data_IF_458061414181
#
_entry.id   IF_458061414181
#
_cell.length_a   1.000
_cell.length_b   1.000
_cell.length_c   1.000
_cell.angle_alpha   90.00
_cell.angle_beta   90.00
_cell.angle_gamma   90.00
#
_symmetry.space_group_name_H-M   'P 1'
#
loop_
_entity.id
_entity.type
_entity.pdbx_description
1 polymer ?
#
# COMPACT_ATOMS: atom_id res chain seq x y z
N UNK A 1 20.93 40.21 -2.04
CA UNK A 1 21.00 39.05 -1.37
C UNK A 1 21.66 38.52 -2.34
N UNK A 2 23.18 38.13 -1.11
CA UNK A 2 24.21 37.91 -1.53
C UNK A 2 24.16 36.17 -1.55
N UNK A 3 23.67 35.42 -2.50
CA UNK A 3 23.69 33.92 -2.37
C UNK A 3 24.58 33.01 -2.13
N UNK A 4 25.07 32.88 -1.66
CA UNK A 4 26.03 31.49 -0.87
C UNK A 4 26.04 30.70 -2.32
N UNK A 5 26.94 30.04 -2.63
CA UNK A 5 27.64 29.35 -4.23
C UNK A 5 28.41 28.31 -3.71
N UNK A 6 27.40 26.86 -3.83
CA UNK A 6 28.19 25.65 -3.24
C UNK A 6 28.48 24.95 -4.95
N UNK A 7 29.17 24.16 -4.48
CA UNK A 7 29.63 23.17 -5.71
C UNK A 7 30.03 21.99 -5.16
N UNK A 8 29.34 21.07 -6.13
CA UNK A 8 28.89 19.55 -5.42
C UNK A 8 29.70 19.20 -6.92
N UNK A 9 29.99 17.86 -7.07
CA UNK A 9 30.59 16.75 -8.30
C UNK A 9 29.16 15.78 -7.88
N UNK A 10 28.44 15.47 -9.39
CA UNK A 10 27.38 14.51 -9.04
C UNK A 10 27.69 13.47 -9.72
N UNK A 11 27.56 12.16 -9.33
CA UNK A 11 27.33 11.24 -9.84
C UNK A 11 26.54 11.18 -11.58
N UNK A 12 27.04 9.82 -12.27
CA UNK A 12 26.34 9.97 -13.21
C UNK A 12 24.64 9.84 -13.58
N UNK A 13 24.46 9.44 -13.04
CA UNK A 13 22.54 9.00 -12.31
C UNK A 13 22.32 10.55 -11.64
N UNK A 14 22.63 11.04 -10.87
CA UNK A 14 22.32 12.47 -10.47
C UNK A 14 22.66 13.46 -11.72
N UNK A 15 23.46 13.45 -12.70
CA UNK A 15 23.27 14.17 -13.66
C UNK A 15 22.29 14.03 -14.49
N UNK A 16 22.16 12.64 -15.22
CA UNK A 16 20.65 12.58 -15.43
C UNK A 16 19.55 12.78 -15.38
N UNK A 17 19.39 12.39 -14.06
CA UNK A 17 18.06 12.69 -13.14
C UNK A 17 17.95 14.29 -13.42
N UNK A 18 19.06 15.65 -13.34
CA UNK A 18 19.14 16.52 -12.95
C UNK A 18 18.91 16.95 -14.61
N UNK A 19 19.17 16.27 -15.88
CA UNK A 19 18.40 16.36 -17.06
C UNK A 19 17.10 16.33 -17.50
N UNK A 20 16.97 15.20 -17.08
CA UNK A 20 15.84 15.04 -17.40
C UNK A 20 14.57 16.03 -16.91
N UNK A 21 15.01 16.20 -15.16
CA UNK A 21 14.37 17.09 -15.00
C UNK A 21 14.68 18.84 -15.24
N UNK A 22 15.27 19.06 -15.21
CA UNK A 22 15.55 20.16 -16.31
C UNK A 22 14.57 20.43 -17.71
N UNK A 23 14.62 18.92 -18.62
CA UNK A 23 13.70 19.06 -19.67
C UNK A 23 12.38 19.56 -19.29
N UNK A 24 11.59 18.11 -18.41
CA UNK A 24 10.65 18.42 -17.90
C UNK A 24 9.67 19.51 -17.39
N UNK A 25 10.70 20.53 -16.81
CA UNK A 25 10.04 21.63 -15.83
C UNK A 25 10.42 23.02 -16.53
N UNK A 26 11.36 22.68 -17.78
CA UNK A 26 11.71 24.19 -18.48
C UNK A 26 12.55 24.99 -17.67
N UNK A 27 12.88 24.50 -16.84
CA UNK A 27 13.66 25.38 -15.78
C UNK A 27 15.40 25.34 -15.54
N UNK A 28 16.17 25.97 -15.07
CA UNK A 28 17.52 26.35 -15.55
C UNK A 28 17.73 24.99 -14.12
N UNK A 29 19.16 24.46 -14.24
CA UNK A 29 19.61 23.87 -13.14
C UNK A 29 19.75 23.98 -12.26
N UNK A 30 20.03 25.52 -11.84
CA UNK A 30 20.17 25.77 -10.43
C UNK A 30 19.05 26.14 -9.50
N UNK A 31 17.55 26.08 -10.35
CA UNK A 31 16.29 26.29 -9.80
C UNK A 31 15.59 25.07 -9.60
N UNK A 32 16.24 24.13 -10.28
CA UNK A 32 15.88 22.39 -10.27
C UNK A 32 16.75 22.08 -9.24
N UNK A 33 17.89 21.98 -8.67
CA UNK A 33 18.71 22.03 -7.57
C UNK A 33 18.51 22.72 -6.10
N UNK A 34 17.64 24.16 -6.03
CA UNK A 34 17.55 24.56 -5.15
C UNK A 34 15.73 23.97 -4.80
N UNK A 35 14.96 23.77 -5.95
CA UNK A 35 13.68 23.25 -5.71
C UNK A 35 13.99 21.53 -4.73
N UNK A 36 14.36 20.82 -5.31
CA UNK A 36 15.04 19.49 -4.83
C UNK A 36 15.40 20.03 -3.45
N UNK A 37 16.12 20.53 -3.17
CA UNK A 37 16.89 20.69 -1.81
C UNK A 37 15.71 21.51 -0.78
N UNK A 38 14.98 22.02 -0.92
CA UNK A 38 13.65 22.59 -0.18
C UNK A 38 12.83 21.08 -0.19
N UNK A 39 12.33 20.88 -1.33
CA UNK A 39 12.12 20.13 -1.44
C UNK A 39 12.07 18.55 0.07
N UNK A 40 13.44 18.24 -0.35
CA UNK A 40 14.10 17.25 0.39
C UNK A 40 14.03 17.51 1.90
N UNK A 41 14.16 19.28 1.65
CA UNK A 41 14.69 19.41 3.56
C UNK A 41 13.30 19.46 4.17
N UNK A 42 12.10 19.54 3.54
CA UNK A 42 10.42 19.44 4.00
C UNK A 42 10.51 18.56 4.16
N UNK A 43 10.55 17.46 3.93
CA UNK A 43 10.12 15.63 3.79
C UNK A 43 11.81 15.39 4.30
N UNK A 44 12.14 15.85 5.12
CA UNK A 44 13.73 14.85 5.80
C UNK A 44 13.34 14.05 6.40
N UNK A 45 12.45 14.05 7.15
CA UNK A 45 11.59 12.81 8.40
C UNK A 45 11.00 11.96 7.24
N UNK A 46 10.11 12.22 6.68
CA UNK A 46 9.51 11.05 5.85
C UNK A 46 10.58 10.32 4.83
N UNK A 47 11.25 11.34 3.99
CA UNK A 47 12.13 10.54 2.88
C UNK A 47 13.32 9.98 3.90
N UNK A 48 13.63 10.02 4.98
CA UNK A 48 14.28 8.78 5.91
C UNK A 48 13.45 7.53 6.61
N UNK A 49 12.42 7.96 6.83
CA UNK A 49 11.43 6.96 7.26
C UNK A 49 10.79 5.22 6.94
N UNK A 50 10.36 6.10 5.61
CA UNK A 50 10.54 5.35 4.66
C UNK A 50 11.38 5.28 2.96
N UNK A 51 11.27 4.04 2.31
CA UNK A 51 12.09 3.73 0.91
C UNK A 51 11.22 4.69 0.06
N UNK A 52 12.03 5.70 -0.67
CA UNK A 52 11.54 6.55 -1.84
C UNK A 52 10.50 6.48 -2.59
N UNK A 53 10.33 4.59 -2.61
CA UNK A 53 9.20 4.05 -3.48
C UNK A 53 7.99 4.33 -2.70
N UNK A 54 7.78 3.72 -1.53
CA UNK A 54 6.24 4.22 -0.76
C UNK A 54 6.24 5.84 -0.77
N UNK A 55 6.90 6.81 -0.65
CA UNK A 55 6.11 8.17 -1.05
C UNK A 55 5.60 8.21 -2.06
N UNK A 56 6.45 7.81 -3.23
CA UNK A 56 5.98 7.86 -4.81
C UNK A 56 4.25 7.15 -5.02
N UNK A 57 4.33 5.80 -4.26
CA UNK A 57 2.99 4.91 -4.19
C UNK A 57 2.17 5.97 -3.89
N UNK A 58 1.79 6.03 -2.45
CA UNK A 58 1.38 7.32 -1.21
C UNK A 58 0.76 8.22 -2.67
N UNK A 59 1.57 9.15 -2.95
CA UNK A 59 1.83 10.10 -3.57
C UNK A 59 0.42 9.40 -5.10
N UNK A 60 0.91 8.28 -5.38
CA UNK A 60 0.29 8.10 -6.65
C UNK A 60 -1.54 7.62 -6.24
N UNK A 61 -1.76 6.65 -5.20
CA UNK A 61 -3.01 6.85 -4.86
C UNK A 61 -4.00 7.75 -4.25
N UNK A 62 -3.10 8.86 -3.82
CA UNK A 62 -4.09 10.23 -3.08
C UNK A 62 -4.58 10.89 -5.00
N UNK A 63 -3.66 10.58 -5.75
CA UNK A 63 -3.82 11.71 -7.02
C UNK A 63 -4.82 10.99 -7.67
N UNK A 64 -4.86 9.43 -7.85
CA UNK A 64 -5.64 9.04 -8.94
C UNK A 64 -6.99 9.15 -8.59
N UNK A 65 -7.73 9.42 -7.27
CA UNK A 65 -8.43 9.48 -6.84
C UNK A 65 -9.82 8.36 -6.55
N UNK A 66 -9.01 6.97 -6.77
CA UNK A 66 -9.22 6.31 -6.14
C UNK A 66 -9.30 5.25 -4.68
N UNK A 67 -8.57 6.38 -3.83
CA UNK A 67 -8.15 5.85 -2.37
C UNK A 67 -8.12 7.35 -1.81
N UNK A 68 -8.54 6.75 -0.91
CA UNK A 68 -8.32 7.90 0.57
C UNK A 68 -8.03 7.78 1.75
N UNK A 69 -7.21 8.50 2.30
CA UNK A 69 -6.79 8.10 3.42
C UNK A 69 -7.67 8.17 4.91
N UNK A 70 -8.00 7.32 5.56
CA UNK A 70 -9.30 7.06 6.37
C UNK A 70 -8.35 6.78 8.14
N UNK A 71 -9.14 7.64 9.01
CA UNK A 71 -8.52 6.98 10.53
C UNK A 71 -8.71 5.80 10.44
N UNK A 72 -8.41 5.01 11.44
CA UNK A 72 -8.47 3.62 11.31
C UNK A 72 -9.87 3.76 12.78
N UNK A 73 -9.91 4.31 13.71
CA UNK A 73 -10.78 4.72 14.46
C UNK A 73 -11.88 4.91 13.82
N UNK A 74 -12.40 5.42 12.40
CA UNK A 74 -13.20 6.06 12.10
C UNK A 74 -13.85 4.30 10.87
N UNK A 75 -12.34 3.80 11.05
CA UNK A 75 -13.15 2.55 9.66
C UNK A 75 -13.14 1.36 10.95
N UNK A 76 -13.21 1.58 12.06
CA UNK A 76 -13.77 0.29 12.85
C UNK A 76 -14.93 1.00 13.40
N UNK A 77 -15.16 1.67 13.69
CA UNK A 77 -16.98 2.56 13.81
C UNK A 77 -17.32 2.37 12.43
N UNK A 78 -17.22 2.29 11.19
CA UNK A 78 -17.95 2.11 10.24
C UNK A 78 -18.50 0.30 10.43
N UNK A 79 -17.63 -0.39 10.23
CA UNK A 79 -17.26 -1.88 10.72
C UNK A 79 -18.48 -2.31 11.27
N UNK A 80 -18.14 -2.14 12.85
CA UNK A 80 -19.07 -1.94 13.80
C UNK A 80 -20.65 -1.63 13.60
N UNK A 81 -20.56 -0.75 12.98
CA UNK A 81 -22.32 -0.26 12.52
C UNK A 81 -22.65 -1.76 11.07
N UNK A 82 -22.04 -2.15 10.89
CA UNK A 82 -22.61 -2.50 9.44
C UNK A 82 -22.48 -4.42 9.92
N UNK A 83 -22.20 -4.46 10.98
CA UNK A 83 -22.70 -5.95 11.78
C UNK A 83 -23.74 -5.07 13.04
N UNK A 84 -24.67 -6.28 13.03
CA UNK A 84 -25.98 -6.35 12.99
C UNK A 84 -25.66 -7.23 14.28
N UNK A 85 -26.72 -7.26 15.42
CA UNK A 85 -26.87 -9.08 15.93
C UNK A 85 -27.13 -10.06 15.44
N UNK A 86 -27.21 -10.26 14.03
CA UNK A 86 -27.20 -11.66 13.33
C UNK A 86 -26.16 -11.63 12.61
N UNK A 87 -25.26 -10.91 12.96
CA UNK A 87 -23.51 -10.49 11.84
C UNK A 87 -23.81 -9.31 10.72
N UNK A 88 -23.18 -9.30 9.92
CA UNK A 88 -22.94 -8.04 8.98
C UNK A 88 -24.19 -7.94 7.75
N UNK A 89 -24.64 -6.76 7.76
CA UNK A 89 -25.41 -6.93 6.76
C UNK A 89 -25.30 -7.84 5.46
N UNK A 90 -26.24 -8.61 4.80
CA UNK A 90 -26.22 -9.38 3.26
C UNK A 90 -25.81 -8.06 2.37
N UNK A 91 -26.41 -6.84 2.28
CA UNK A 91 -26.22 -6.22 1.36
C UNK A 91 -24.71 -5.42 1.53
N UNK A 92 -24.32 -5.21 2.04
CA UNK A 92 -22.58 -4.43 2.80
C UNK A 92 -21.79 -5.86 2.15
N UNK A 93 -21.71 -7.38 2.72
CA UNK A 93 -21.12 -8.59 2.24
C UNK A 93 -21.77 -8.45 0.93
N UNK A 94 -22.68 -8.08 0.03
CA UNK A 94 -22.50 -8.36 -1.40
C UNK A 94 -21.48 -7.00 -2.42
N UNK A 95 -21.23 -5.91 -1.75
CA UNK A 95 -20.75 -4.87 -1.82
C UNK A 95 -19.52 -4.98 -2.11
N UNK A 96 -18.88 -5.72 -0.61
CA UNK A 96 -17.60 -6.44 -0.61
C UNK A 96 -17.19 -7.28 -1.25
N UNK A 97 -17.86 -8.22 -1.36
CA UNK A 97 -17.56 -9.83 -2.61
C UNK A 97 -17.20 -8.67 -3.99
N UNK A 98 -18.21 -7.97 -4.36
CA UNK A 98 -17.93 -7.33 -5.61
C UNK A 98 -16.93 -6.08 -5.51
N UNK A 99 -16.49 -6.02 -4.87
CA UNK A 99 -15.04 -4.93 -4.70
C UNK A 99 -14.14 -5.93 -4.81
N UNK A 100 -14.10 -6.40 -4.42
CA UNK A 100 -12.98 -7.95 -4.13
C UNK A 100 -12.88 -8.77 -5.04
N UNK A 101 -13.88 -8.90 -6.14
CA UNK A 101 -13.55 -9.53 -7.70
C UNK A 101 -13.23 -8.39 -8.54
N UNK A 102 -13.40 -7.41 -7.85
CA UNK A 102 -12.70 -6.29 -9.24
C UNK A 102 -11.22 -5.76 -8.75
N UNK A 103 -10.78 -6.02 -7.80
CA UNK A 103 -9.15 -6.12 -7.06
C UNK A 103 -8.38 -7.43 -7.91
N UNK A 104 -9.31 -8.70 -7.81
CA UNK A 104 -8.92 -9.70 -8.72
C UNK A 104 -8.18 -9.73 -9.51
N UNK A 105 -8.38 -8.90 -10.54
CA UNK A 105 -8.26 -8.10 -12.24
C UNK A 105 -6.72 -7.68 -11.72
N UNK A 106 -6.94 -6.33 -10.99
CA UNK A 106 -6.00 -5.81 -10.46
C UNK A 106 -4.80 -6.27 -10.01
N UNK A 107 -4.81 -7.15 -8.86
CA UNK A 107 -3.94 -7.87 -8.16
C UNK A 107 -3.32 -9.56 -9.15
N UNK A 108 -4.16 -10.09 -10.13
CA UNK A 108 -3.61 -10.76 -11.17
C UNK A 108 -2.59 -10.12 -12.40
N UNK A 109 -2.31 -8.77 -12.37
CA UNK A 109 -1.99 -7.86 -13.43
C UNK A 109 -0.54 -7.48 -12.80
N UNK A 110 -0.30 -7.09 -11.41
CA UNK A 110 -0.15 -6.53 -10.50
C UNK A 110 1.36 -7.39 -9.67
N UNK A 111 1.15 -8.30 -9.41
CA UNK A 111 1.51 -9.28 -7.97
C UNK A 111 2.01 -10.58 -8.80
N UNK A 112 3.19 -10.95 -8.39
CA UNK A 112 3.16 -12.58 -8.90
C UNK A 112 3.18 -13.35 -7.39
N UNK A 113 2.80 -12.84 -6.52
CA UNK A 113 3.03 -14.14 -5.31
C UNK A 113 1.99 -13.53 -3.95
N UNK A 114 1.58 -14.33 -3.21
CA UNK A 114 0.79 -13.89 -2.55
C UNK A 114 1.82 -12.87 -1.29
N UNK A 115 2.74 -13.17 -0.85
CA UNK A 115 3.46 -12.34 -0.20
C UNK A 115 3.30 -10.70 -0.70
N UNK A 116 3.53 -10.71 -2.06
CA UNK A 116 3.28 -9.28 -2.59
C UNK A 116 1.92 -8.91 -2.30
N UNK A 117 0.82 -9.71 -2.16
CA UNK A 117 -0.76 -8.90 -2.06
C UNK A 117 -0.37 -8.29 -0.38
N UNK A 118 -0.21 -9.37 0.38
CA UNK A 118 -0.14 -9.06 1.67
C UNK A 118 0.46 -7.83 2.58
N UNK A 119 2.30 -7.73 1.62
CA UNK A 119 2.57 -6.52 1.97
C UNK A 119 1.92 -5.21 1.45
N UNK A 120 1.69 -4.96 -0.18
CA UNK A 120 0.74 -4.55 -0.22
C UNK A 120 -0.68 -3.77 0.88
N UNK A 121 -1.31 -4.77 1.34
CA UNK A 121 -2.32 -4.54 2.42
C UNK A 121 -1.88 -4.20 3.79
N UNK A 122 -0.81 -4.64 4.05
CA UNK A 122 0.18 -4.01 4.77
C UNK A 122 0.47 -2.52 4.98
N UNK A 123 1.41 -2.37 3.96
CA UNK A 123 1.51 -0.76 3.53
C UNK A 123 0.18 -0.20 3.60
N UNK A 124 -0.74 -0.75 3.21
CA UNK A 124 -2.47 0.41 3.31
C UNK A 124 -2.65 0.48 4.63
N UNK A 125 -2.05 -0.49 5.51
CA UNK A 125 -2.47 -0.65 6.68
C UNK A 125 -3.74 -1.29 7.36
N UNK A 126 -4.08 -2.26 6.57
CA UNK A 126 -5.16 -2.97 6.99
C UNK A 126 -4.77 -4.48 7.73
N UNK A 127 -3.37 -5.05 7.71
CA UNK A 127 -2.91 -5.76 8.02
C UNK A 127 -1.75 -5.68 8.83
N UNK A 128 -0.75 -6.76 9.43
CA UNK A 128 0.58 -6.71 9.77
C UNK A 128 0.92 -7.85 9.38
N UNK A 129 2.00 -8.13 8.74
CA UNK A 129 2.38 -9.62 8.14
C UNK A 129 3.63 -10.48 8.56
N UNK A 130 3.80 -11.28 9.06
CA UNK A 130 5.30 -12.07 9.48
C UNK A 130 5.40 -13.03 9.10
N UNK A 131 6.35 -13.29 8.00
CA UNK A 131 6.91 -14.35 7.28
C UNK A 131 6.80 -15.45 7.98
N UNK A 132 6.37 -16.63 7.86
CA UNK A 132 6.84 -17.84 8.63
C UNK A 132 7.63 -18.97 7.74
N UNK A 133 7.95 -20.04 7.76
CA UNK A 133 8.83 -20.76 6.99
C UNK A 133 8.17 -21.41 5.77
N UNK A 134 8.27 -21.46 5.09
CA UNK A 134 7.62 -21.78 3.59
C UNK A 134 6.71 -20.58 2.83
N UNK A 135 6.15 -20.85 1.97
CA UNK A 135 5.23 -19.52 1.76
C UNK A 135 4.08 -19.37 2.71
N UNK A 136 3.84 -19.16 3.80
CA UNK A 136 3.11 -19.38 4.77
C UNK A 136 3.26 -17.93 5.41
N UNK A 137 2.28 -17.29 5.93
CA UNK A 137 2.59 -15.62 6.26
C UNK A 137 1.26 -16.06 7.34
N UNK A 138 1.86 -15.05 8.49
CA UNK A 138 0.85 -14.79 9.67
C UNK A 138 0.07 -13.56 9.54
N UNK A 139 -0.74 -13.49 9.83
CA UNK A 139 -1.48 -11.74 9.43
C UNK A 139 -2.09 -12.24 10.85
N UNK A 140 -2.15 -10.16 11.08
CA UNK A 140 -2.65 -10.12 12.38
C UNK A 140 -3.16 -8.61 11.74
N UNK A 141 -4.60 -8.47 12.53
CA UNK A 141 -5.41 -7.54 12.58
C UNK A 141 -5.51 -6.37 13.81
N UNK A 142 -5.71 -5.13 13.35
CA UNK A 142 -6.04 -4.35 14.29
C UNK A 142 -7.43 -4.59 14.91
N UNK A 143 -8.05 -5.12 14.75
CA UNK A 143 -9.47 -5.46 15.44
C UNK A 143 -9.98 -6.64 14.85
N UNK A 144 -11.15 -7.11 15.55
CA UNK A 144 -11.96 -7.96 15.00
C UNK A 144 -12.93 -8.00 13.98
N UNK A 145 -13.29 -6.61 13.98
CA UNK A 145 -14.10 -5.93 12.74
C UNK A 145 -13.27 -5.58 11.24
N UNK A 146 -11.83 -5.74 11.83
CA UNK A 146 -10.88 -5.22 10.57
C UNK A 146 -10.49 -6.69 9.97
N UNK A 147 -10.63 -7.83 10.97
CA UNK A 147 -10.14 -9.03 10.95
C UNK A 147 -11.36 -10.18 9.99
N UNK A 148 -12.17 -9.96 10.49
CA UNK A 148 -13.43 -10.70 9.23
C UNK A 148 -13.43 -9.84 8.23
N UNK A 149 -13.96 -8.51 7.82
CA UNK A 149 -14.12 -7.73 6.90
C UNK A 149 -12.88 -7.82 5.99
N UNK A 150 -11.30 -8.26 6.36
CA UNK A 150 -10.43 -8.44 5.61
C UNK A 150 -10.10 -9.76 5.00
N UNK A 151 -10.11 -10.65 6.37
CA UNK A 151 -10.71 -11.86 5.28
C UNK A 151 -10.95 -12.25 4.45
N UNK A 152 -12.90 -11.91 4.39
CA UNK A 152 -13.30 -11.82 3.74
C UNK A 152 -13.37 -11.24 1.78
N UNK A 153 -12.34 -10.35 2.44
CA UNK A 153 -12.06 -9.44 0.96
C UNK A 153 -10.78 -10.02 0.54
N UNK A 154 -9.90 -10.54 0.93
CA UNK A 154 -8.66 -11.05 0.63
C UNK A 154 -9.04 -13.00 0.15
N UNK A 155 -10.41 -13.51 0.40
CA UNK A 155 -10.67 -14.27 0.05
C UNK A 155 -11.18 -14.14 -1.23
N UNK A 156 -12.17 -12.92 -1.54
CA UNK A 156 -12.88 -12.51 -3.06
C UNK A 156 -12.11 -11.81 -4.13
N UNK A 157 -10.67 -11.55 -3.24
CA UNK A 157 -9.43 -11.08 -4.18
C UNK A 157 -8.53 -12.31 -4.63
N UNK A 158 -8.35 -13.58 -4.15
CA UNK A 158 -7.40 -14.30 -4.81
C UNK A 158 -8.12 -15.49 -5.24
N UNK A 159 -9.05 -15.49 -5.61
CA UNK A 159 -9.95 -16.27 -6.65
C UNK A 159 -9.46 -17.11 -7.78
N UNK A 160 -9.16 -16.22 -8.28
CA UNK A 160 -8.81 -15.97 -10.09
C UNK A 160 -7.12 -15.73 -9.94
N UNK A 161 -6.59 -15.92 -9.06
CA UNK A 161 -4.56 -15.87 -9.02
C UNK A 161 -4.24 -16.85 -9.09
N UNK A 162 -3.09 -17.34 -10.05
CA UNK A 162 -2.44 -18.53 -10.96
C UNK A 162 -2.03 -18.97 -9.49
N UNK A 163 -1.90 -18.93 -8.52
CA UNK A 163 -1.80 -19.70 -7.12
C UNK A 163 -2.92 -19.98 -6.34
N UNK A 164 -2.80 -21.39 -5.46
CA UNK A 164 -3.84 -21.65 -4.57
C UNK A 164 -3.82 -21.52 -3.25
N UNK A 165 -4.46 -20.88 -2.45
CA UNK A 165 -4.11 -20.33 -1.06
C UNK A 165 -5.46 -21.03 0.11
N UNK A 166 -4.57 -21.81 0.95
CA UNK A 166 -5.47 -21.85 2.01
C UNK A 166 -5.30 -20.75 3.07
N UNK A 167 -6.73 -21.05 3.63
CA UNK A 167 -6.77 -19.75 4.99
C UNK A 167 -7.29 -20.78 5.81
N UNK A 168 -6.46 -20.25 7.22
CA UNK A 168 -6.94 -21.16 8.38
C UNK A 168 -7.08 -19.82 9.53
N UNK A 169 -8.50 -19.53 9.85
CA UNK A 169 -8.49 -18.83 11.00
C UNK A 169 -8.76 -19.10 12.32
N UNK A 170 -7.96 -18.35 13.52
CA UNK A 170 -7.21 -18.96 14.41
C UNK A 170 -8.14 -17.68 15.53
N UNK A 171 -8.19 -17.50 16.75
CA UNK A 171 -9.10 -16.43 17.91
C UNK A 171 -8.17 -14.82 17.34
N UNK A 172 -6.94 -15.16 17.19
CA UNK A 172 -6.34 -13.49 17.30
C UNK A 172 -5.85 -13.56 15.82
N UNK A 173 -5.51 -14.29 15.04
CA UNK A 173 -4.50 -14.75 13.69
C UNK A 173 -5.27 -15.70 12.75
N UNK A 174 -4.67 -14.57 11.72
CA UNK A 174 -5.00 -15.99 10.33
C UNK A 174 -3.71 -16.10 9.89
N UNK A 175 -3.67 -17.17 9.20
CA UNK A 175 -2.90 -18.18 8.75
C UNK A 175 -2.68 -18.40 7.41
N UNK A 176 -1.98 -17.40 6.25
CA UNK A 176 -2.31 -17.86 5.10
C UNK A 176 -1.26 -18.77 4.38
N UNK A 177 -1.43 -19.30 3.37
CA UNK A 177 -0.65 -20.81 2.98
C UNK A 177 -0.56 -20.18 1.17
N UNK A 178 0.45 -19.75 0.39
CA UNK A 178 0.36 -20.73 -0.47
C UNK A 178 0.58 -21.59 -0.94
N UNK A 179 0.03 -22.05 -1.95
CA UNK A 179 -0.44 -23.86 -2.58
C UNK A 179 0.08 -23.84 -4.03
N UNK A 180 1.37 -25.00 -4.24
CA UNK A 180 1.64 -25.00 -5.75
C UNK A 180 0.60 -25.22 -6.64
N UNK A 181 -0.08 -24.99 -7.34
CA UNK A 181 -0.85 -25.80 -7.69
C UNK A 181 -0.50 -27.07 -9.47
#
# INVERSE_FOLDING_TARGET
MTGDRVTVSLTEEAQSALEDLTERTEENRSEVIREAISFYAANFESARASDSDDLQTYYRMLNTGEHVLLDVDLLHAFLDNVEGEDGPDPAFLETVDRVAEYHTQEYAQRFDSLGEILEWLSFCGFLTVRETEGDSYQVVFPSESVRWFMTRFIQGSIGDLPFEVEIEESLSKVLLKECES
#
